data_IF_320544990983
#
_entry.id   IF_320544990983
#
_cell.length_a   1.000
_cell.length_b   1.000
_cell.length_c   1.000
_cell.angle_alpha   90.00
_cell.angle_beta   90.00
_cell.angle_gamma   90.00
#
_symmetry.space_group_name_H-M   'P 1'
#
loop_
_entity.id
_entity.type
_entity.pdbx_description
1 polymer ?
#
# COMPACT_ATOMS: atom_id res chain seq x y z
N UNK A 1 17.52 54.49 55.35
CA UNK A 1 15.91 53.92 55.97
C UNK A 1 15.67 52.87 55.06
N UNK A 2 15.73 51.78 55.88
CA UNK A 2 14.65 50.49 55.39
C UNK A 2 13.87 50.40 54.09
N UNK A 3 12.80 49.10 53.87
CA UNK A 3 13.03 48.67 52.53
C UNK A 3 11.62 48.12 52.10
N UNK A 4 11.43 47.09 51.23
CA UNK A 4 11.05 46.73 50.24
C UNK A 4 9.82 46.12 51.05
N UNK A 5 8.65 45.77 49.96
CA UNK A 5 7.70 45.17 49.98
C UNK A 5 7.04 44.29 49.01
N UNK A 6 7.10 43.00 48.96
CA UNK A 6 6.61 41.76 48.14
C UNK A 6 5.21 41.14 48.41
N UNK A 7 4.61 40.07 48.59
CA UNK A 7 3.30 39.78 47.50
C UNK A 7 2.46 39.60 48.59
N UNK A 8 1.21 39.39 48.39
CA UNK A 8 -0.12 38.55 48.50
C UNK A 8 -0.38 37.21 47.91
N UNK A 9 0.00 36.43 48.79
CA UNK A 9 -0.86 35.19 48.74
C UNK A 9 -1.99 34.86 49.89
N UNK A 10 -2.68 34.36 49.50
CA UNK A 10 -4.09 33.82 50.48
C UNK A 10 -5.07 32.51 49.99
N UNK A 11 -4.26 31.29 51.33
CA UNK A 11 -4.69 30.02 50.85
C UNK A 11 -6.61 30.63 51.29
N UNK A 12 -7.33 29.29 50.55
CA UNK A 12 -7.39 27.97 51.10
C UNK A 12 -8.58 27.40 50.82
N UNK A 13 -9.10 26.16 51.30
CA UNK A 13 -10.19 25.10 51.45
C UNK A 13 -10.99 24.74 50.10
N UNK A 14 -10.64 23.16 50.41
CA UNK A 14 -11.44 21.87 50.23
C UNK A 14 -12.79 21.72 51.42
N UNK A 15 -13.81 21.48 50.67
CA UNK A 15 -14.96 20.97 51.33
C UNK A 15 -15.64 19.68 49.92
N UNK A 16 -15.48 18.16 50.42
CA UNK A 16 -16.24 17.25 50.10
C UNK A 16 -17.32 16.92 50.80
N UNK A 17 -18.57 16.77 50.60
CA UNK A 17 -19.50 16.13 51.15
C UNK A 17 -20.42 15.45 49.94
N UNK A 18 -20.44 14.07 50.55
CA UNK A 18 -21.02 12.61 49.67
C UNK A 18 -22.63 13.31 50.49
N UNK A 19 -23.61 12.37 49.87
CA UNK A 19 -24.80 11.97 50.48
C UNK A 19 -25.65 10.63 49.66
N UNK A 20 -25.39 9.50 49.74
CA UNK A 20 -26.17 8.54 49.36
C UNK A 20 -27.51 8.61 50.16
N UNK A 21 -28.76 8.25 49.51
CA UNK A 21 -29.74 6.82 50.10
C UNK A 21 -30.84 7.03 49.82
N UNK A 22 -31.13 5.89 49.02
CA UNK A 22 -32.74 5.10 49.04
C UNK A 22 -33.91 4.84 48.47
N UNK A 23 -34.23 4.01 48.08
CA UNK A 23 -35.27 2.84 47.24
C UNK A 23 -36.93 3.99 47.76
N UNK A 24 -37.35 3.49 46.36
CA UNK A 24 -39.22 3.38 46.51
C UNK A 24 -39.86 2.47 45.45
N UNK A 25 -40.10 1.03 45.74
CA UNK A 25 -40.66 0.25 45.23
C UNK A 25 -41.98 0.53 44.80
N UNK A 26 -42.28 0.14 43.27
CA UNK A 26 -43.70 0.07 42.48
C UNK A 26 -43.97 -1.08 41.40
N UNK A 27 -44.36 -1.91 40.87
CA UNK A 27 -44.96 -2.40 39.75
C UNK A 27 -45.93 -3.12 39.95
N UNK A 28 -46.53 -3.13 39.10
CA UNK A 28 -47.10 -3.83 37.35
C UNK A 28 -47.59 -3.52 36.57
N UNK A 29 -47.35 -3.92 35.20
CA UNK A 29 -48.33 -4.43 34.14
C UNK A 29 -47.71 -4.67 33.00
N UNK A 30 -48.39 -6.08 33.01
CA UNK A 30 -48.35 -7.33 31.64
C UNK A 30 -47.91 -7.09 30.26
N UNK A 31 -47.52 -8.08 29.28
CA UNK A 31 -47.54 -9.18 29.46
C UNK A 31 -46.50 -9.45 27.65
N UNK A 32 -45.80 -10.54 27.48
CA UNK A 32 -45.97 -11.60 26.76
C UNK A 32 -45.15 -11.86 26.72
N UNK A 33 -44.76 -13.49 27.52
CA UNK A 33 -43.64 -14.52 26.99
C UNK A 33 -43.53 -15.51 25.73
N UNK A 34 -42.56 -15.51 25.56
CA UNK A 34 -42.06 -16.71 24.76
C UNK A 34 -41.19 -17.67 25.36
N UNK A 35 -41.41 -19.06 25.69
CA UNK A 35 -40.87 -20.06 26.56
C UNK A 35 -39.33 -20.20 25.75
N UNK A 36 -38.50 -21.44 26.97
CA UNK A 36 -37.50 -22.00 26.26
C UNK A 36 -37.77 -23.18 26.89
N UNK A 37 -37.85 -24.20 26.21
CA UNK A 37 -38.16 -25.71 26.46
C UNK A 37 -36.60 -26.56 25.97
N UNK A 38 -36.00 -28.23 26.35
CA UNK A 38 -34.66 -27.97 26.39
C UNK A 38 -34.84 -29.45 25.73
N UNK A 39 -33.22 -30.21 25.13
CA UNK A 39 -32.98 -31.50 24.98
C UNK A 39 -31.84 -31.76 25.46
N UNK A 40 -31.22 -32.64 26.24
CA UNK A 40 -30.63 -33.34 26.65
C UNK A 40 -30.00 -34.23 25.36
N UNK A 41 -28.83 -34.50 25.34
CA UNK A 41 -28.26 -36.19 25.00
C UNK A 41 -26.78 -36.19 24.79
N UNK A 42 -26.56 -37.35 25.89
CA UNK A 42 -25.17 -37.72 26.55
C UNK A 42 -24.81 -38.75 25.20
N UNK A 43 -23.66 -39.20 25.10
CA UNK A 43 -22.86 -40.24 24.06
C UNK A 43 -22.99 -41.26 24.96
N UNK A 44 -22.95 -42.70 24.39
CA UNK A 44 -22.78 -43.32 24.95
C UNK A 44 -21.07 -44.08 23.93
N UNK A 45 -20.38 -44.50 24.77
CA UNK A 45 -18.68 -45.45 24.14
C UNK A 45 -18.94 -46.38 23.72
N UNK A 46 -18.62 -47.38 23.43
CA UNK A 46 -17.83 -48.57 22.93
C UNK A 46 -18.88 -49.34 21.47
N UNK A 47 -18.24 -50.17 20.46
CA UNK A 47 -16.53 -50.41 20.06
C UNK A 47 -16.13 -50.52 18.99
N UNK A 48 -14.89 -50.02 18.78
CA UNK A 48 -13.67 -50.04 17.93
C UNK A 48 -13.56 -51.49 16.82
N UNK A 49 -13.34 -51.21 15.64
CA UNK A 49 -12.51 -52.09 14.42
C UNK A 49 -12.82 -51.68 13.25
N UNK A 50 -11.69 -51.51 12.17
CA UNK A 50 -10.53 -50.80 12.66
C UNK A 50 -10.16 -50.94 10.48
N UNK A 51 -9.57 -49.28 10.58
CA UNK A 51 -8.31 -49.34 9.60
C UNK A 51 -8.50 -47.54 9.28
N UNK A 52 -6.78 -47.93 9.61
CA UNK A 52 -6.33 -46.58 10.49
C UNK A 52 -6.10 -45.58 9.21
N UNK A 53 -5.79 -44.29 9.16
CA UNK A 53 -5.01 -43.23 9.11
C UNK A 53 -4.30 -43.25 7.96
N UNK A 54 -4.04 -42.06 6.71
CA UNK A 54 -2.94 -41.29 7.10
C UNK A 54 -3.22 -39.74 5.98
N UNK A 55 -2.96 -38.67 6.33
CA UNK A 55 -2.32 -38.20 6.70
C UNK A 55 -1.45 -36.99 6.09
N UNK A 56 -0.84 -36.55 6.92
CA UNK A 56 -0.51 -35.05 5.89
C UNK A 56 0.32 -35.53 4.67
N UNK A 57 -0.01 -35.46 3.58
CA UNK A 57 1.13 -35.55 2.43
C UNK A 57 1.92 -34.11 2.66
N UNK A 58 2.67 -34.02 3.16
CA UNK A 58 4.11 -32.81 2.60
C UNK A 58 4.11 -33.19 1.16
N UNK A 59 3.76 -32.69 0.01
CA UNK A 59 4.12 -32.50 -1.45
C UNK A 59 5.06 -31.55 -1.20
N UNK A 60 6.52 -31.70 -0.75
CA UNK A 60 7.55 -30.91 -1.00
C UNK A 60 8.40 -31.19 -1.85
N UNK A 61 8.87 -32.61 -2.12
CA UNK A 61 9.41 -33.86 -3.29
C UNK A 61 8.42 -34.06 -4.13
N UNK A 62 7.71 -34.08 -4.31
CA UNK A 62 6.83 -34.73 -5.70
C UNK A 62 6.94 -34.09 -7.15
N UNK A 63 7.20 -34.59 -8.45
CA UNK A 63 6.77 -33.96 -9.66
C UNK A 63 5.84 -33.38 -9.79
N UNK A 64 5.78 -32.25 -10.40
CA UNK A 64 4.88 -31.50 -10.85
C UNK A 64 3.64 -31.80 -12.26
N UNK A 65 4.26 -32.95 -12.78
CA UNK A 65 3.51 -34.11 -13.43
C UNK A 65 2.46 -34.71 -12.46
N UNK A 66 3.25 -35.69 -11.69
CA UNK A 66 2.70 -36.19 -10.26
C UNK A 66 1.36 -35.70 -9.48
N UNK A 67 1.16 -34.33 -9.22
CA UNK A 67 0.64 -33.20 -8.57
C UNK A 67 -0.34 -32.74 -9.38
N UNK A 68 -0.37 -32.92 -10.66
CA UNK A 68 -1.06 -32.61 -11.70
C UNK A 68 -2.34 -33.81 -12.03
N UNK A 69 -1.47 -34.80 -12.14
CA UNK A 69 -2.20 -35.76 -12.36
C UNK A 69 -2.86 -36.66 -11.20
N UNK A 70 -2.53 -35.62 -9.75
CA UNK A 70 -3.18 -36.04 -8.72
C UNK A 70 -4.75 -35.12 -8.48
N UNK A 71 -4.46 -33.57 -8.87
CA UNK A 71 -5.17 -32.70 -8.83
C UNK A 71 -6.67 -33.52 -10.19
N UNK A 72 -6.07 -34.33 -11.04
CA UNK A 72 -6.90 -34.34 -12.24
C UNK A 72 -8.01 -35.55 -11.63
N UNK A 73 -7.74 -36.48 -10.94
CA UNK A 73 -7.70 -37.66 -10.13
C UNK A 73 -8.52 -36.94 -9.02
N UNK A 74 -8.57 -36.07 -8.77
CA UNK A 74 -9.80 -35.56 -7.54
C UNK A 74 -10.78 -34.97 -8.17
N UNK A 75 -10.52 -33.83 -9.15
CA UNK A 75 -11.50 -33.49 -10.27
C UNK A 75 -12.42 -34.12 -10.67
N UNK A 76 -11.84 -35.52 -11.13
CA UNK A 76 -12.64 -36.44 -11.92
C UNK A 76 -13.61 -37.53 -11.13
N UNK A 77 -12.84 -37.29 -9.74
CA UNK A 77 -13.46 -38.20 -8.77
C UNK A 77 -14.84 -38.00 -8.49
N UNK A 78 -15.74 -39.42 -7.64
CA UNK A 78 -16.72 -39.51 -7.30
C UNK A 78 -17.05 -40.50 -6.16
N UNK A 79 -17.92 -40.31 -5.33
CA UNK A 79 -18.92 -41.37 -4.48
C UNK A 79 -19.45 -42.23 -5.35
N UNK A 80 -19.21 -44.08 -5.23
CA UNK A 80 -19.48 -44.93 -5.72
C UNK A 80 -20.93 -44.74 -4.17
N UNK A 81 -22.13 -45.27 -4.26
CA UNK A 81 -23.13 -46.07 -3.63
C UNK A 81 -23.94 -46.97 -3.80
N UNK A 82 -23.91 -48.43 -2.93
CA UNK A 82 -23.80 -49.70 -3.06
C UNK A 82 -25.72 -49.43 -2.56
N UNK A 83 -26.91 -49.67 -3.28
CA UNK A 83 -27.95 -49.83 -3.04
C UNK A 83 -28.26 -51.26 -2.66
N UNK A 84 -29.02 -51.31 -1.43
CA UNK A 84 -29.19 -52.66 -0.81
C UNK A 84 -29.95 -53.47 -1.51
N UNK A 85 -30.09 -53.33 -2.87
CA UNK A 85 -30.61 -54.34 -3.93
C UNK A 85 -29.43 -54.36 -4.89
N UNK A 86 -28.26 -54.73 -4.42
CA UNK A 86 -27.09 -54.30 -5.20
C UNK A 86 -26.88 -53.60 -6.47
N UNK A 87 -27.66 -51.90 -6.90
CA UNK A 87 -27.23 -51.58 -7.75
C UNK A 87 -26.49 -50.27 -7.04
N UNK A 88 -25.30 -50.16 -7.68
CA UNK A 88 -24.16 -48.77 -7.36
C UNK A 88 -25.00 -47.86 -8.55
N UNK A 89 -25.12 -46.91 -7.70
CA UNK A 89 -24.77 -44.81 -8.12
C UNK A 89 -23.77 -44.29 -7.98
N UNK A 90 -23.03 -43.82 -8.64
CA UNK A 90 -21.98 -43.04 -8.84
C UNK A 90 -22.20 -41.57 -9.06
N UNK A 91 -21.86 -41.00 -8.03
CA UNK A 91 -21.81 -39.54 -7.72
C UNK A 91 -20.80 -38.40 -7.84
N UNK A 92 -20.39 -37.75 -8.85
CA UNK A 92 -19.13 -37.06 -9.06
C UNK A 92 -19.15 -36.27 -8.01
N UNK A 93 -18.28 -35.46 -7.84
CA UNK A 93 -17.83 -34.29 -6.55
C UNK A 93 -18.08 -33.52 -7.44
N UNK A 94 -18.28 -32.99 -8.59
CA UNK A 94 -19.06 -31.88 -9.10
C UNK A 94 -19.49 -31.95 -10.21
N UNK A 95 -19.87 -30.58 -11.15
CA UNK A 95 -21.16 -31.10 -12.18
C UNK A 95 -20.13 -31.26 -13.21
N UNK A 96 -19.97 -31.67 -14.16
CA UNK A 96 -19.69 -32.47 -15.17
C UNK A 96 -18.72 -30.77 -16.01
N UNK A 97 -19.63 -30.35 -16.32
CA UNK A 97 -19.42 -28.52 -17.31
C UNK A 97 -18.29 -28.10 -16.01
N UNK A 98 -18.26 -28.05 -14.77
CA UNK A 98 -17.19 -27.68 -13.88
C UNK A 98 -16.17 -27.99 -13.94
N UNK A 99 -16.18 -29.35 -13.78
CA UNK A 99 -14.84 -30.63 -14.36
C UNK A 99 -14.07 -30.08 -15.72
N UNK A 100 -14.55 -30.00 -16.14
CA UNK A 100 -14.31 -29.38 -18.08
C UNK A 100 -13.33 -28.32 -17.67
N UNK A 101 -13.97 -27.04 -16.78
CA UNK A 101 -13.57 -25.96 -17.18
C UNK A 101 -12.38 -26.39 -16.23
N UNK A 102 -12.39 -26.74 -15.03
CA UNK A 102 -10.92 -26.70 -14.34
C UNK A 102 -9.98 -27.65 -15.10
N UNK A 103 -9.95 -28.75 -15.54
CA UNK A 103 -9.16 -29.97 -16.02
C UNK A 103 -8.52 -28.79 -17.86
N UNK A 104 -9.51 -27.51 -17.84
CA UNK A 104 -8.46 -26.60 -19.20
C UNK A 104 -7.47 -25.93 -18.32
N UNK A 105 -7.81 -25.41 -16.98
CA UNK A 105 -7.00 -24.54 -16.72
C UNK A 105 -5.72 -25.95 -16.17
N UNK A 106 -5.92 -26.61 -15.67
CA UNK A 106 -4.85 -27.72 -15.00
C UNK A 106 -3.94 -27.64 -16.69
N UNK A 107 -4.21 -28.08 -17.79
CA UNK A 107 -4.22 -28.27 -18.93
C UNK A 107 -2.80 -26.81 -19.92
N UNK A 108 -3.91 -25.79 -18.94
CA UNK A 108 -2.72 -24.27 -19.52
C UNK A 108 -1.97 -24.26 -18.65
N UNK A 109 -2.00 -25.03 -17.45
CA UNK A 109 -0.52 -24.80 -16.54
C UNK A 109 0.24 -25.59 -16.79
N UNK A 110 0.01 -27.12 -17.39
CA UNK A 110 0.58 -28.05 -17.78
C UNK A 110 2.30 -27.35 -18.94
N UNK A 111 1.02 -26.90 -19.68
CA UNK A 111 1.57 -26.14 -21.15
C UNK A 111 2.42 -25.13 -20.82
N UNK A 112 2.42 -24.11 -19.68
CA UNK A 112 3.29 -23.18 -19.12
C UNK A 112 4.43 -23.34 -18.49
N UNK A 113 3.98 -24.83 -17.96
CA UNK A 113 5.39 -25.37 -17.09
C UNK A 113 6.40 -25.97 -18.24
N UNK A 114 6.03 -27.04 -18.86
CA UNK A 114 6.84 -27.06 -19.79
C UNK A 114 7.15 -26.58 -20.90
N UNK A 115 6.73 -25.07 -21.39
CA UNK A 115 7.13 -23.86 -21.87
C UNK A 115 8.42 -22.92 -21.29
N UNK A 116 8.69 -23.38 -19.92
CA UNK A 116 9.69 -22.66 -19.00
C UNK A 116 10.74 -23.47 -18.73
N UNK A 117 10.53 -24.75 -18.73
CA UNK A 117 11.73 -25.93 -18.82
C UNK A 117 12.38 -26.11 -20.61
N UNK A 118 11.32 -26.17 -20.78
CA UNK A 118 12.57 -25.87 -22.18
C UNK A 118 13.17 -24.70 -23.32
N UNK A 119 13.08 -23.69 -22.06
CA UNK A 119 13.42 -21.96 -22.21
C UNK A 119 14.49 -22.26 -21.47
N UNK A 120 14.67 -23.08 -20.31
CA UNK A 120 15.80 -22.98 -19.84
C UNK A 120 17.08 -24.07 -20.14
N UNK A 121 17.10 -25.28 -21.14
CA UNK A 121 17.77 -25.99 -21.91
C UNK A 121 18.42 -25.46 -23.16
N UNK A 122 18.33 -23.95 -23.82
CA UNK A 122 18.72 -23.57 -24.28
C UNK A 122 19.68 -22.35 -24.50
N UNK A 123 20.96 -22.91 -23.62
CA UNK A 123 22.43 -21.91 -23.44
C UNK A 123 23.21 -22.55 -23.43
N UNK A 124 23.83 -22.32 -25.09
CA UNK A 124 25.26 -22.66 -25.07
C UNK A 124 25.51 -21.53 -26.30
N UNK A 125 26.83 -21.56 -26.41
CA UNK A 125 27.75 -19.96 -26.76
C UNK A 125 27.79 -19.55 -27.94
N UNK A 126 27.69 -19.03 -28.16
CA UNK A 126 27.74 -18.56 -29.97
C UNK A 126 29.32 -18.23 -30.65
N UNK A 127 28.90 -18.70 -31.99
CA UNK A 127 29.97 -18.62 -32.87
C UNK A 127 29.34 -18.52 -34.45
N UNK A 128 29.74 -18.35 -35.75
CA UNK A 128 29.69 -16.44 -36.10
C UNK A 128 29.17 -16.87 -37.69
N UNK A 129 28.14 -15.62 -38.07
CA UNK A 129 28.41 -15.26 -39.32
C UNK A 129 28.33 -16.57 -40.32
N UNK A 130 26.89 -15.55 -41.30
CA UNK A 130 27.33 -15.62 -43.06
C UNK A 130 25.61 -15.18 -43.23
N UNK A 131 25.60 -14.13 -43.72
CA UNK A 131 25.44 -13.67 -45.08
C UNK A 131 23.78 -14.39 -45.86
N UNK A 132 22.79 -13.87 -45.93
CA UNK A 132 22.22 -12.71 -47.15
C UNK A 132 20.49 -12.54 -46.76
N UNK A 133 20.44 -11.38 -48.31
CA UNK A 133 19.14 -11.16 -48.56
C UNK A 133 18.04 -11.92 -48.98
N UNK A 134 16.45 -11.52 -48.49
CA UNK A 134 15.72 -10.87 -49.52
C UNK A 134 14.54 -10.18 -48.95
N UNK A 135 14.47 -9.21 -49.68
CA UNK A 135 13.19 -8.13 -49.40
C UNK A 135 11.82 -9.16 -50.09
N UNK A 136 10.76 -9.06 -49.15
CA UNK A 136 9.38 -9.11 -50.78
C UNK A 136 8.40 -7.98 -49.28
N UNK A 137 8.16 -6.86 -50.58
CA UNK A 137 6.86 -5.54 -50.67
C UNK A 137 5.42 -6.28 -49.38
N UNK A 138 5.07 -4.87 -49.39
CA UNK A 138 3.26 -5.21 -48.89
C UNK A 138 2.80 -5.53 -49.61
N UNK A 139 0.99 -5.54 -49.81
CA UNK A 139 0.49 -4.06 -48.71
C UNK A 139 -0.86 -4.59 -47.66
N UNK A 140 -1.24 -3.71 -47.56
CA UNK A 140 -2.31 -3.03 -46.05
C UNK A 140 -3.58 -4.00 -46.63
N UNK A 141 -4.78 -3.96 -45.64
CA UNK A 141 -6.18 -3.37 -45.95
C UNK A 141 -6.29 -2.88 -44.60
N UNK A 142 -7.30 -2.04 -44.19
CA UNK A 142 -7.37 -1.06 -43.15
C UNK A 142 -8.81 -1.17 -43.27
N UNK A 143 -9.55 -1.52 -41.62
CA UNK A 143 -11.07 -1.04 -41.42
C UNK A 143 -11.18 -1.24 -40.21
N UNK A 144 -11.00 0.68 -39.73
CA UNK A 144 -11.32 1.27 -38.43
C UNK A 144 -12.71 0.71 -38.32
N UNK A 145 -13.05 0.43 -36.81
CA UNK A 145 -14.22 0.92 -35.92
C UNK A 145 -13.73 1.59 -34.57
N UNK A 146 -14.02 2.86 -35.01
CA UNK A 146 -13.80 3.96 -33.65
C UNK A 146 -14.95 3.44 -32.65
N UNK A 147 -14.77 3.17 -31.53
CA UNK A 147 -15.90 3.25 -30.77
C UNK A 147 -14.86 4.02 -29.07
N UNK A 148 -15.50 4.99 -29.24
CA UNK A 148 -15.47 6.22 -28.05
C UNK A 148 -15.83 5.59 -26.35
N UNK A 149 -14.44 5.32 -26.31
CA UNK A 149 -15.28 4.61 -24.57
C UNK A 149 -14.31 6.12 -23.43
N UNK A 150 -15.53 6.74 -22.98
CA UNK A 150 -14.80 8.12 -22.19
C UNK A 150 -13.61 7.63 -21.27
N UNK A 151 -12.83 7.86 -21.03
CA UNK A 151 -11.88 7.75 -20.12
C UNK A 151 -11.79 7.55 -18.53
N UNK A 152 -12.52 6.55 -18.09
CA UNK A 152 -12.59 6.00 -16.70
C UNK A 152 -11.94 6.86 -15.88
N UNK A 153 -12.00 7.79 -14.89
CA UNK A 153 -11.31 8.08 -14.14
C UNK A 153 -10.14 7.30 -13.17
N UNK A 154 -9.10 7.24 -13.85
CA UNK A 154 -8.02 6.64 -13.28
C UNK A 154 -7.63 7.20 -12.35
N UNK A 155 -7.61 6.48 -11.13
CA UNK A 155 -7.29 6.23 -9.36
C UNK A 155 -6.02 5.40 -9.51
N UNK A 156 -5.00 6.90 -10.01
CA UNK A 156 -3.78 6.60 -9.96
C UNK A 156 -3.30 5.75 -8.42
N UNK A 157 -3.05 4.83 -8.05
CA UNK A 157 -2.50 4.10 -6.60
C UNK A 157 -0.81 4.14 -7.08
N UNK A 158 0.09 3.89 -5.67
CA UNK A 158 1.38 3.85 -5.88
C UNK A 158 1.44 2.53 -6.39
N UNK A 159 0.51 1.50 -6.46
CA UNK A 159 1.22 0.26 -7.36
C UNK A 159 1.29 0.49 -8.60
N UNK A 160 0.31 1.53 -9.57
CA UNK A 160 0.41 1.39 -10.53
C UNK A 160 1.51 2.76 -11.16
N UNK A 161 2.14 3.49 -10.23
CA UNK A 161 3.43 4.66 -10.72
C UNK A 161 4.51 3.66 -10.34
N UNK A 162 4.44 2.51 -10.09
CA UNK A 162 5.48 1.10 -10.02
C UNK A 162 5.41 -0.09 -10.99
N UNK A 163 4.90 0.26 -11.57
CA UNK A 163 4.08 -0.96 -12.40
C UNK A 163 4.92 -0.75 -13.59
N UNK A 164 6.20 -0.20 -14.50
CA UNK A 164 6.17 -0.05 -15.28
C UNK A 164 7.32 -0.98 -15.31
N UNK A 165 7.14 -2.26 -16.83
CA UNK A 165 8.16 -3.02 -17.04
C UNK A 165 9.78 -2.61 -17.36
N UNK A 166 10.51 -2.88 -16.19
CA UNK A 166 11.45 -2.46 -16.46
C UNK A 166 12.72 -3.50 -16.16
N UNK A 167 13.35 -3.60 -17.47
CA UNK A 167 14.82 -3.82 -17.13
C UNK A 167 15.78 -3.38 -16.30
N UNK A 168 16.39 -3.97 -15.66
CA UNK A 168 17.25 -3.78 -14.13
C UNK A 168 16.76 -2.00 -13.90
N UNK A 169 16.29 -1.92 -12.92
CA UNK A 169 16.19 -0.51 -13.00
C UNK A 169 17.33 -0.44 -11.88
N UNK A 170 17.79 1.17 -12.64
CA UNK A 170 18.74 1.69 -11.71
C UNK A 170 18.68 2.71 -11.03
N UNK A 171 19.55 2.85 -10.35
CA UNK A 171 19.93 4.02 -9.19
C UNK A 171 19.75 4.95 -9.30
N UNK A 172 19.51 6.26 -9.17
CA UNK A 172 19.19 7.71 -9.32
C UNK A 172 19.97 8.25 -8.55
N UNK A 173 21.25 8.74 -8.17
CA UNK A 173 21.51 9.89 -6.93
C UNK A 173 21.73 11.00 -7.60
N UNK A 174 21.26 11.87 -7.05
CA UNK A 174 21.02 13.39 -7.74
C UNK A 174 21.68 14.55 -6.83
N UNK A 175 22.78 14.99 -7.48
CA UNK A 175 24.06 15.51 -7.37
C UNK A 175 23.98 17.38 -7.84
N UNK A 176 23.88 18.61 -6.57
CA UNK A 176 23.50 19.92 -6.99
C UNK A 176 24.19 20.33 -6.54
N UNK A 177 25.14 21.50 -6.82
CA UNK A 177 26.07 22.86 -6.68
C UNK A 177 25.55 23.15 -5.23
N UNK A 178 26.64 23.44 -4.48
CA UNK A 178 26.00 24.49 -3.34
C UNK A 178 26.08 25.64 -3.72
N UNK A 179 25.46 26.45 -2.88
CA UNK A 179 24.84 27.64 -3.37
C UNK A 179 26.32 28.95 -3.33
N UNK A 180 27.15 28.08 -2.48
CA UNK A 180 28.12 29.37 -2.60
C UNK A 180 29.74 29.14 -3.48
N UNK A 181 29.11 27.80 -4.54
CA UNK A 181 30.17 27.21 -5.70
C UNK A 181 30.66 28.15 -6.91
N UNK A 182 31.15 28.44 -7.17
CA UNK A 182 31.38 29.35 -8.89
C UNK A 182 31.59 28.20 -9.92
N UNK A 183 32.05 26.95 -9.25
CA UNK A 183 31.96 25.74 -10.34
C UNK A 183 30.74 25.01 -10.47
N UNK A 184 30.13 25.31 -11.80
CA UNK A 184 28.99 24.84 -11.57
C UNK A 184 28.60 23.58 -12.88
N UNK A 185 30.41 23.32 -13.39
CA UNK A 185 30.34 22.29 -13.90
C UNK A 185 30.25 20.57 -13.35
N UNK A 186 29.46 20.54 -12.19
CA UNK A 186 29.29 19.29 -12.08
C UNK A 186 30.04 17.91 -12.69
N UNK A 187 29.61 17.86 -13.75
CA UNK A 187 30.34 16.64 -14.48
C UNK A 187 31.60 16.64 -14.79
N UNK A 188 32.40 17.66 -14.88
CA UNK A 188 34.05 17.49 -14.91
C UNK A 188 34.07 17.46 -13.75
N UNK A 189 33.65 18.11 -12.58
CA UNK A 189 33.98 18.07 -11.09
C UNK A 189 34.15 16.31 -11.05
N UNK A 190 32.84 15.92 -11.10
CA UNK A 190 32.73 14.52 -10.74
C UNK A 190 34.05 13.50 -11.81
N UNK A 191 34.27 13.93 -13.15
CA UNK A 191 35.12 13.00 -14.08
C UNK A 191 36.53 12.89 -13.23
N UNK A 192 36.76 14.06 -12.94
CA UNK A 192 38.30 14.65 -12.43
C UNK A 192 38.65 14.34 -11.14
N UNK A 193 37.49 14.31 -10.60
CA UNK A 193 38.04 14.15 -8.55
C UNK A 193 37.14 12.58 -8.42
N UNK A 194 36.62 11.90 -9.09
CA UNK A 194 36.09 10.70 -8.91
C UNK A 194 36.33 9.51 -9.67
N UNK A 195 37.28 8.81 -10.13
CA UNK A 195 37.81 7.96 -10.67
C UNK A 195 36.92 7.10 -11.26
N UNK A 196 35.86 7.02 -12.55
CA UNK A 196 34.98 6.08 -12.85
C UNK A 196 35.56 5.00 -13.54
N UNK A 197 35.70 3.98 -13.20
CA UNK A 197 35.94 3.17 -13.38
C UNK A 197 36.68 1.63 -13.03
N UNK A 198 37.02 1.64 -11.73
CA UNK A 198 37.50 1.09 -10.53
C UNK A 198 36.84 0.60 -9.46
N UNK A 199 36.49 1.42 -8.63
CA UNK A 199 35.32 1.41 -7.76
C UNK A 199 34.09 1.13 -7.43
N UNK A 200 33.22 1.99 -9.03
CA UNK A 200 31.79 1.38 -8.49
C UNK A 200 31.33 1.66 -10.26
N UNK A 201 30.41 1.25 -10.52
CA UNK A 201 30.00 1.67 -11.95
C UNK A 201 28.84 2.66 -12.31
N UNK A 202 28.75 3.20 -13.33
CA UNK A 202 27.97 4.38 -13.34
C UNK A 202 27.44 3.76 -14.73
N UNK A 203 26.21 3.86 -15.20
CA UNK A 203 25.16 3.19 -16.79
C UNK A 203 24.88 4.78 -16.79
N UNK A 204 24.12 6.02 -16.29
CA UNK A 204 23.92 6.94 -17.25
C UNK A 204 24.41 8.48 -16.30
N UNK A 205 24.46 9.60 -16.75
CA UNK A 205 24.73 10.88 -16.31
C UNK A 205 24.20 11.51 -17.19
N UNK A 206 23.20 12.41 -15.85
CA UNK A 206 22.18 12.91 -16.98
C UNK A 206 22.18 14.57 -16.06
N UNK A 207 22.55 15.86 -17.48
CA UNK A 207 21.95 17.17 -16.81
C UNK A 207 20.30 17.39 -16.12
N UNK A 208 20.19 17.97 -15.03
CA UNK A 208 19.28 18.56 -14.94
C UNK A 208 19.36 20.31 -14.52
N UNK A 209 17.77 20.57 -14.09
CA UNK A 209 17.67 22.02 -13.87
C UNK A 209 18.44 22.73 -13.00
N UNK A 210 18.66 23.64 -12.77
CA UNK A 210 19.52 24.48 -11.64
C UNK A 210 21.18 23.87 -11.69
N UNK A 211 21.59 23.63 -12.75
CA UNK A 211 22.84 22.91 -12.40
C UNK A 211 23.60 21.70 -11.86
N UNK A 212 22.13 20.79 -11.57
CA UNK A 212 22.12 19.24 -11.09
C UNK A 212 22.94 18.50 -12.01
N UNK A 213 23.08 16.93 -11.46
CA UNK A 213 23.09 15.75 -12.33
C UNK A 213 22.32 15.02 -11.76
N UNK A 214 21.78 14.19 -12.50
CA UNK A 214 21.06 12.84 -12.05
C UNK A 214 22.42 11.45 -12.62
N UNK A 215 22.71 10.62 -11.49
CA UNK A 215 23.80 9.59 -11.65
C UNK A 215 22.82 8.12 -11.46
N UNK A 216 22.75 7.53 -12.80
CA UNK A 216 22.29 6.65 -13.28
C UNK A 216 23.58 5.03 -12.39
N UNK A 217 23.06 4.48 -11.11
CA UNK A 217 24.00 3.53 -10.82
C UNK A 217 23.78 2.18 -11.21
N UNK A 218 23.85 1.26 -11.43
CA UNK A 218 23.66 -0.27 -11.65
C UNK A 218 22.57 -1.06 -10.32
N UNK A 219 23.64 -0.65 -9.23
CA UNK A 219 23.27 -0.84 -7.63
C UNK A 219 23.29 -0.04 -6.42
N UNK A 220 23.18 -0.46 -5.62
CA UNK A 220 22.74 0.35 -4.52
C UNK A 220 24.36 0.53 -3.90
N UNK A 221 25.23 -0.12 -3.82
CA UNK A 221 26.33 -0.14 -3.42
C UNK A 221 27.25 0.83 -4.02
N UNK A 222 26.90 0.76 -5.31
CA UNK A 222 27.80 2.02 -6.38
C UNK A 222 27.36 3.60 -5.80
N UNK A 223 26.17 3.63 -5.60
CA UNK A 223 25.45 4.78 -4.64
C UNK A 223 26.09 4.74 -3.07
N UNK A 224 26.23 3.96 -2.54
CA UNK A 224 27.08 4.12 -1.10
C UNK A 224 28.08 4.60 -1.42
N UNK A 225 29.17 3.68 -2.30
CA UNK A 225 30.74 4.20 -2.51
C UNK A 225 31.04 5.39 -2.89
N UNK A 226 30.02 5.88 -3.96
CA UNK A 226 29.86 7.26 -4.38
C UNK A 226 29.47 8.59 -3.20
N UNK A 227 28.81 8.32 -2.55
CA UNK A 227 28.35 8.88 -0.95
C UNK A 227 29.49 8.80 -0.71
N UNK A 228 29.97 8.13 -0.25
CA UNK A 228 30.96 7.61 1.04
C UNK A 228 32.70 8.72 0.21
N UNK A 229 32.74 8.39 -1.22
CA UNK A 229 33.26 9.02 -1.89
C UNK A 229 33.38 10.89 -1.58
N UNK A 230 32.20 10.87 -1.47
CA UNK A 230 32.15 12.27 -1.68
C UNK A 230 32.02 12.95 -0.08
N UNK A 231 31.85 11.72 1.11
CA UNK A 231 32.14 12.25 2.17
C UNK A 231 33.66 12.37 2.67
N UNK A 232 34.44 11.54 2.31
CA UNK A 232 36.13 11.78 2.06
C UNK A 232 36.60 12.39 1.46
N UNK A 233 35.56 13.37 0.96
CA UNK A 233 36.82 14.31 0.44
C UNK A 233 36.22 16.02 0.93
N UNK A 234 36.75 16.39 1.66
CA UNK A 234 36.65 17.99 2.01
C UNK A 234 35.55 19.00 0.77
N UNK A 235 36.58 18.77 -0.20
CA UNK A 235 36.75 19.88 -0.99
C UNK A 235 35.24 19.56 -2.30
N UNK A 236 34.92 18.03 -1.65
CA UNK A 236 33.85 17.98 -2.90
C UNK A 236 32.22 18.25 -1.98
N UNK A 237 32.43 17.65 -0.61
CA UNK A 237 31.92 18.44 0.15
C UNK A 237 30.95 19.68 0.13
N UNK A 238 31.66 20.43 0.17
CA UNK A 238 32.05 22.17 0.10
C UNK A 238 31.21 22.67 -1.31
N UNK A 239 31.56 21.88 -2.30
CA UNK A 239 30.73 22.20 -3.80
C UNK A 239 29.70 21.14 -3.91
N UNK A 240 29.77 20.02 -3.49
CA UNK A 240 28.10 19.19 -3.92
C UNK A 240 27.32 18.93 -2.98
N UNK A 241 26.46 19.08 -2.88
CA UNK A 241 25.46 18.44 -2.16
C UNK A 241 24.75 17.22 -2.57
N UNK A 242 24.91 15.78 -2.90
CA UNK A 242 24.53 14.77 -2.94
C UNK A 242 22.87 14.61 -2.06
N UNK A 243 21.90 14.45 -3.28
CA UNK A 243 20.62 13.73 -2.57
C UNK A 243 20.43 12.22 -3.06
N UNK A 244 20.19 11.40 -2.15
CA UNK A 244 19.78 10.28 -2.28
C UNK A 244 18.24 10.56 -2.70
N UNK A 245 17.84 9.86 -3.83
CA UNK A 245 16.88 9.72 -3.72
C UNK A 245 15.93 8.43 -3.36
N UNK A 246 15.10 9.27 -2.08
CA UNK A 246 14.78 8.55 -0.99
C UNK A 246 13.61 7.38 -1.59
N UNK A 247 13.57 6.13 -1.66
CA UNK A 247 12.55 4.91 -2.04
C UNK A 247 11.76 5.59 -1.08
N UNK A 248 10.44 6.17 -2.18
CA UNK A 248 9.63 6.21 -1.22
C UNK A 248 8.57 5.40 -0.52
N UNK A 249 8.74 5.00 0.64
CA UNK A 249 7.61 3.69 0.60
C UNK A 249 6.25 4.31 1.01
N UNK A 250 5.29 2.99 0.40
CA UNK A 250 3.63 3.19 0.38
C UNK A 250 3.24 3.39 1.99
N UNK A 251 2.17 4.09 2.45
CA UNK A 251 1.49 3.76 3.68
C UNK A 251 0.31 3.48 3.44
N UNK A 252 0.01 2.53 4.54
CA UNK A 252 -1.63 2.10 4.74
C UNK A 252 -1.93 2.93 5.90
N UNK A 253 -3.31 2.57 6.09
CA UNK A 253 -4.19 2.47 7.30
C UNK A 253 -5.35 1.75 7.19
N UNK A 254 -5.27 1.34 8.80
CA UNK A 254 -5.78 -0.24 9.15
C UNK A 254 -7.38 0.83 9.98
N UNK A 255 -8.14 0.24 9.61
CA UNK A 255 -9.90 1.06 10.04
C UNK A 255 -10.40 0.37 10.98
N UNK A 256 -10.70 0.69 11.84
CA UNK A 256 -12.12 0.74 12.96
C UNK A 256 -11.29 -0.85 13.95
N UNK A 257 -10.29 -0.19 14.98
CA UNK A 257 -9.26 -0.80 16.10
C UNK A 257 -9.86 -0.19 17.16
N UNK A 258 -9.92 -0.76 18.29
CA UNK A 258 -10.02 -0.19 19.55
C UNK A 258 -9.35 1.14 20.67
N UNK A 259 -10.34 2.08 20.58
CA UNK A 259 -9.31 2.92 21.42
C UNK A 259 -8.25 2.81 21.95
N UNK A 260 -7.75 1.53 22.61
CA UNK A 260 -6.39 1.17 23.71
C UNK A 260 -5.84 0.05 22.60
N UNK A 261 -5.95 0.47 21.60
CA UNK A 261 -5.02 -0.76 20.61
C UNK A 261 -3.63 0.19 20.86
N UNK A 262 -2.56 -0.11 20.67
CA UNK A 262 -1.43 0.28 21.20
C UNK A 262 -0.25 0.52 19.49
N UNK A 263 0.42 0.85 19.74
CA UNK A 263 1.80 0.64 18.84
C UNK A 263 2.40 -0.48 18.89
N UNK A 264 2.83 -0.98 19.98
CA UNK A 264 3.51 -2.52 20.09
C UNK A 264 2.53 -3.74 19.62
N UNK A 265 1.19 -3.45 19.61
CA UNK A 265 -0.02 -4.63 19.54
C UNK A 265 0.08 -4.21 17.52
N UNK A 266 0.05 -3.36 16.99
CA UNK A 266 0.67 -2.78 15.55
C UNK A 266 1.75 -3.87 15.13
N UNK A 267 2.85 -3.67 16.05
CA UNK A 267 4.22 -3.77 15.45
C UNK A 267 4.07 -5.57 15.20
N UNK A 268 3.63 -6.59 16.42
CA UNK A 268 3.42 -7.55 16.58
C UNK A 268 2.56 -8.25 15.58
N UNK A 269 1.25 -7.80 15.17
CA UNK A 269 0.19 -7.97 13.90
C UNK A 269 1.25 -7.85 12.90
N UNK A 270 1.70 -7.03 12.45
CA UNK A 270 2.48 -7.04 11.21
C UNK A 270 3.63 -8.14 11.42
N UNK A 271 4.52 -8.25 12.19
CA UNK A 271 5.24 -9.35 12.15
C UNK A 271 4.91 -10.36 12.16
N UNK A 272 3.81 -10.85 12.79
CA UNK A 272 2.82 -11.92 12.52
C UNK A 272 2.39 -12.02 11.05
N UNK A 273 1.84 -11.47 10.71
CA UNK A 273 1.04 -11.24 9.14
C UNK A 273 2.16 -11.42 8.20
N UNK A 274 3.38 -10.92 7.89
CA UNK A 274 4.52 -10.49 7.21
C UNK A 274 5.89 -11.05 7.33
N UNK A 275 5.99 -11.68 8.28
CA UNK A 275 7.47 -12.19 9.18
C UNK A 275 8.68 -10.77 9.63
N UNK A 276 8.88 -10.99 10.51
CA UNK A 276 10.13 -9.67 11.10
C UNK A 276 11.36 -9.42 10.53
N UNK A 277 11.33 -9.64 8.80
CA UNK A 277 12.55 -9.66 7.89
C UNK A 277 12.69 -8.47 7.47
N UNK A 278 11.15 -7.23 7.81
CA UNK A 278 11.38 -5.88 7.00
C UNK A 278 11.91 -4.46 7.77
N UNK A 279 13.58 -4.12 7.55
CA UNK A 279 13.69 -3.38 8.25
C UNK A 279 12.36 -1.52 7.55
N UNK A 280 12.08 -2.08 6.67
CA UNK A 280 11.00 -1.10 6.08
C UNK A 280 9.75 -1.22 6.29
N UNK A 281 9.16 -1.63 7.04
CA UNK A 281 7.90 -1.78 8.06
C UNK A 281 8.01 -0.99 9.16
N UNK A 282 7.11 -0.15 9.36
CA UNK A 282 7.25 1.12 10.37
C UNK A 282 5.68 1.59 10.37
N UNK A 283 4.94 0.95 11.96
CA UNK A 283 3.91 2.01 12.42
C UNK A 283 4.68 3.19 12.41
N UNK A 284 3.22 4.19 12.13
CA UNK A 284 3.78 5.74 12.11
C UNK A 284 2.87 6.22 13.39
N UNK A 285 1.30 6.08 13.37
CA UNK A 285 0.45 7.14 14.16
C UNK A 285 -0.75 6.80 13.82
N UNK A 286 -1.51 7.08 15.28
CA UNK A 286 -3.01 6.36 15.13
C UNK A 286 -3.82 7.90 14.42
N UNK A 287 -4.65 7.44 13.87
CA UNK A 287 -5.66 8.58 13.77
C UNK A 287 -7.28 8.22 14.82
N UNK A 288 -7.99 9.50 14.90
CA UNK A 288 -9.03 8.96 15.53
C UNK A 288 -9.98 9.18 14.57
N UNK A 289 -10.98 8.17 14.89
CA UNK A 289 -12.48 8.04 13.81
C UNK A 289 -13.40 8.56 14.21
N UNK A 290 -14.09 9.23 13.42
CA UNK A 290 -15.35 9.92 13.87
C UNK A 290 -16.29 8.80 14.98
N UNK A 291 -16.21 7.80 15.12
CA UNK A 291 -17.39 6.60 15.78
C UNK A 291 -16.52 6.03 16.82
N UNK A 292 -15.59 6.63 17.38
CA UNK A 292 -15.05 6.52 19.14
C UNK A 292 -13.66 5.53 18.03
N UNK A 293 -13.94 4.65 17.43
CA UNK A 293 -12.84 4.00 16.65
C UNK A 293 -11.33 4.37 16.23
N UNK A 294 -10.01 3.55 17.01
CA UNK A 294 -9.26 4.31 16.33
C UNK A 294 -8.30 3.36 14.51
N UNK A 295 -7.81 4.54 14.34
CA UNK A 295 -7.26 4.39 12.77
C UNK A 295 -5.68 4.24 13.16
N UNK A 296 -5.27 3.06 12.25
CA UNK A 296 -3.46 3.00 12.48
C UNK A 296 -2.85 3.08 11.09
N UNK A 297 -1.73 4.28 11.00
CA UNK A 297 -1.08 4.66 9.82
C UNK A 297 0.07 3.63 10.06
N UNK A 298 0.72 3.00 9.35
CA UNK A 298 1.73 1.96 8.79
C UNK A 298 2.61 2.43 7.25
N UNK A 299 3.88 2.66 7.72
CA UNK A 299 4.68 2.64 6.18
C UNK A 299 4.88 0.73 5.63
N UNK A 300 5.17 0.77 4.59
CA UNK A 300 5.40 -0.69 4.07
C UNK A 300 6.09 -1.18 2.98
N UNK A 301 7.32 -1.95 2.99
CA UNK A 301 7.31 -2.19 1.65
C UNK A 301 6.59 -2.48 0.39
N UNK A 302 7.07 -2.29 -0.71
CA UNK A 302 6.18 -2.53 -2.39
C UNK A 302 5.31 -3.54 -2.36
N UNK A 303 6.22 -4.62 -1.96
CA UNK A 303 5.57 -6.18 -2.27
C UNK A 303 4.63 -6.46 -0.84
N UNK A 304 4.64 -5.55 0.03
CA UNK A 304 3.83 -6.37 1.55
C UNK A 304 2.57 -5.34 0.92
N UNK A 305 3.11 -3.81 0.08
CA UNK A 305 1.12 -3.07 0.10
C UNK A 305 0.98 -3.64 -1.63
N UNK A 306 1.48 -4.32 -2.40
CA UNK A 306 1.01 -4.78 -3.16
C UNK A 306 -0.02 -6.68 -2.83
N UNK A 307 0.54 -6.96 -1.79
CA UNK A 307 -0.97 -7.97 -0.98
C UNK A 307 -1.30 -7.34 -0.33
N UNK A 308 -1.77 -6.33 0.55
CA UNK A 308 -2.75 -5.61 1.04
C UNK A 308 -3.57 -5.29 0.25
N UNK A 309 -3.02 -4.53 -1.36
CA UNK A 309 -3.99 -4.42 -2.11
C UNK A 309 -5.22 -5.01 -2.92
N UNK A 310 -4.41 -6.20 -2.64
CA UNK A 310 -5.20 -7.14 -3.33
C UNK A 310 -6.10 -8.23 -2.25
N UNK A 311 -5.88 -8.26 -1.07
CA UNK A 311 -6.99 -8.70 0.21
C UNK A 311 -7.44 -7.55 0.75
N UNK A 312 -7.16 -6.40 0.21
CA UNK A 312 -8.02 -5.02 1.41
C UNK A 312 -8.06 -5.30 2.56
N UNK A 313 -7.52 -6.18 3.35
CA UNK A 313 -7.85 -6.57 4.76
C UNK A 313 -6.52 -7.22 5.66
N UNK A 314 -6.59 -6.87 7.01
CA UNK A 314 -5.45 -7.40 8.30
C UNK A 314 -5.92 -7.89 9.09
N UNK A 315 -6.02 -8.91 9.42
CA UNK A 315 -6.52 -9.87 10.83
C UNK A 315 -5.61 -9.91 11.89
N UNK A 316 -6.47 -8.98 12.58
CA UNK A 316 -5.35 -8.72 13.83
C UNK A 316 -6.65 -9.34 15.38
N UNK A 317 -6.22 -10.01 16.31
CA UNK A 317 -6.89 -10.43 16.93
C UNK A 317 -8.26 -11.31 17.27
N UNK A 318 -7.72 -11.89 15.87
CA UNK A 318 -9.00 -12.92 15.18
C UNK A 318 -9.98 -12.22 14.33
N UNK A 319 -10.44 -10.81 14.00
CA UNK A 319 -11.15 -9.97 13.78
C UNK A 319 -10.65 -9.32 12.30
N UNK A 320 -11.38 -9.03 11.03
CA UNK A 320 -10.57 -8.84 9.97
C UNK A 320 -11.11 -7.07 9.93
N UNK A 321 -9.97 -6.12 10.11
CA UNK A 321 -10.14 -4.63 9.60
C UNK A 321 -9.16 -4.48 8.07
N UNK A 322 -10.04 -3.60 7.95
CA UNK A 322 -10.48 -2.55 6.27
C UNK A 322 -8.70 -1.99 6.21
N UNK A 323 -7.86 -2.47 5.69
CA UNK A 323 -6.67 -1.71 4.84
C UNK A 323 -6.93 -1.12 3.43
N UNK A 324 -6.48 0.49 3.38
CA UNK A 324 -5.98 1.09 2.55
C UNK A 324 -5.25 1.63 2.44
N UNK A 325 -4.56 2.10 1.54
CA UNK A 325 -3.62 2.92 0.67
C UNK A 325 -4.00 4.21 1.69
N UNK A 326 -2.77 4.96 2.28
CA UNK A 326 -2.78 6.28 3.26
C UNK A 326 -2.30 7.00 2.24
N UNK A 327 -2.36 7.92 1.45
CA UNK A 327 -2.43 9.06 1.10
C UNK A 327 -2.58 10.06 1.18
N UNK A 328 -1.63 10.94 1.96
CA UNK A 328 -2.00 12.49 2.58
C UNK A 328 -0.92 13.29 2.33
N UNK A 329 -1.36 14.29 0.71
CA UNK A 329 -0.68 15.26 0.97
C UNK A 329 -1.24 16.30 2.61
N UNK A 330 -0.09 16.74 2.84
CA UNK A 330 0.06 17.74 3.85
C UNK A 330 -0.93 18.82 3.65
N UNK A 331 -1.95 19.54 4.31
CA UNK A 331 -2.86 20.21 4.19
C UNK A 331 -2.34 21.44 5.30
N UNK A 332 -2.42 22.97 4.63
CA UNK A 332 -2.37 23.86 5.98
C UNK A 332 -4.37 23.73 7.03
N UNK A 333 -4.11 23.48 7.96
CA UNK A 333 -5.21 23.57 8.87
C UNK A 333 -5.65 24.40 9.00
N UNK A 334 -5.06 25.89 8.30
CA UNK A 334 -5.30 27.04 8.75
C UNK A 334 -6.33 27.37 7.45
N UNK A 335 -5.93 27.54 5.85
CA UNK A 335 -6.07 27.85 4.83
C UNK A 335 -6.72 26.96 4.04
N UNK A 336 -6.25 25.82 4.36
CA UNK A 336 -6.94 24.01 3.93
C UNK A 336 -5.61 24.24 2.30
N UNK A 337 -4.66 24.90 1.92
CA UNK A 337 -3.48 25.00 1.34
C UNK A 337 -2.83 23.71 1.10
N UNK A 338 -2.41 22.94 -0.15
CA UNK A 338 -1.42 22.04 0.11
C UNK A 338 -0.41 22.71 -0.12
N UNK A 339 0.21 23.88 -0.24
CA UNK A 339 1.43 24.27 -0.63
C UNK A 339 2.49 24.10 0.56
N UNK A 340 1.48 24.38 1.73
CA UNK A 340 2.33 24.86 2.89
C UNK A 340 1.70 24.07 4.41
N UNK A 341 2.11 24.27 5.42
CA UNK A 341 1.96 23.77 6.61
C UNK A 341 1.54 24.97 7.40
N UNK A 342 0.39 24.84 8.64
CA UNK A 342 -0.21 25.66 9.71
C UNK A 342 1.11 27.00 10.10
N UNK A 343 2.47 26.08 10.32
CA UNK A 343 3.13 26.84 10.71
C UNK A 343 3.83 28.34 9.74
N UNK A 344 3.71 27.60 8.53
CA UNK A 344 4.29 29.03 7.17
C UNK A 344 2.83 29.74 6.78
N UNK A 345 1.64 29.81 7.46
CA UNK A 345 0.52 30.21 6.74
C UNK A 345 0.52 31.74 7.22
N UNK A 346 0.06 32.39 6.16
CA UNK A 346 0.19 34.27 6.19
C UNK A 346 -1.58 34.18 6.50
N UNK A 347 -2.53 33.43 6.41
CA UNK A 347 -3.71 33.61 5.98
C UNK A 347 -4.47 34.12 7.45
N UNK A 348 -5.34 35.32 7.24
CA UNK A 348 -5.13 36.20 8.94
C UNK A 348 -6.70 35.28 9.25
N UNK A 349 -7.70 34.50 8.24
CA UNK A 349 -8.80 33.79 8.32
C UNK A 349 -8.83 32.31 8.57
N UNK A 350 -9.61 31.41 8.75
CA UNK A 350 -9.58 30.21 8.66
C UNK A 350 -10.68 29.41 7.60
N UNK A 351 -10.39 28.72 6.97
CA UNK A 351 -10.90 28.17 5.68
C UNK A 351 -11.25 26.77 6.09
N UNK A 352 -12.90 26.31 5.92
CA UNK A 352 -13.01 25.47 5.88
C UNK A 352 -13.17 24.37 4.70
N UNK A 353 -12.74 23.26 4.85
CA UNK A 353 -12.48 22.06 3.94
C UNK A 353 -13.12 21.75 3.18
N UNK A 354 -14.71 21.39 4.15
CA UNK A 354 -16.20 21.10 3.27
C UNK A 354 -16.17 22.54 2.14
N UNK A 355 -16.69 23.39 2.38
CA UNK A 355 -17.12 24.09 1.60
C UNK A 355 -16.60 25.48 1.42
N UNK A 356 -15.25 25.77 1.63
CA UNK A 356 -14.07 26.83 1.29
C UNK A 356 -14.72 28.48 1.97
N UNK A 357 -15.60 27.90 3.51
CA UNK A 357 -16.09 29.05 3.84
C UNK A 357 -15.03 29.58 5.22
N UNK A 358 -15.50 31.07 5.49
CA UNK A 358 -14.70 31.57 6.58
C UNK A 358 -15.37 30.97 8.17
N UNK A 359 -14.80 29.19 8.53
CA UNK A 359 -15.09 28.65 9.76
C UNK A 359 -14.37 27.24 9.59
N UNK A 360 -14.46 27.20 10.78
CA UNK A 360 -13.42 25.69 11.39
C UNK A 360 -14.80 24.44 10.55
N UNK A 361 -13.88 23.49 10.03
CA UNK A 361 -15.30 22.21 9.61
C UNK A 361 -16.04 21.67 10.51
N UNK A 362 -15.64 21.79 11.58
CA UNK A 362 -16.38 21.39 13.01
C UNK A 362 -18.17 22.45 12.68
N UNK A 363 -17.93 23.20 12.62
CA UNK A 363 -19.10 24.77 12.60
C UNK A 363 -19.23 24.89 11.07
N UNK A 364 -19.21 24.12 10.31
CA UNK A 364 -19.95 24.25 8.57
C UNK A 364 -21.54 23.64 8.86
N UNK A 365 -22.31 24.33 8.29
CA UNK A 365 -23.53 24.24 8.20
C UNK A 365 -24.06 23.64 6.43
N UNK A 366 -22.78 23.88 5.61
CA UNK A 366 -23.17 24.04 4.06
C UNK A 366 -23.54 22.51 4.01
N UNK A 367 -24.62 22.35 2.94
CA UNK A 367 -25.10 20.68 2.49
C UNK A 367 -23.97 20.93 1.08
N UNK A 368 -23.34 22.08 0.17
CA UNK A 368 -22.76 21.34 -0.93
C UNK A 368 -21.27 21.84 -0.55
N UNK A 369 -20.69 21.11 -0.68
CA UNK A 369 -19.16 21.18 -1.16
C UNK A 369 -18.48 22.02 -1.68
N UNK A 370 -17.68 22.75 -1.37
CA UNK A 370 -16.62 23.89 -1.88
C UNK A 370 -15.20 23.41 -2.15
N UNK A 371 -14.35 23.18 -3.21
CA UNK A 371 -12.80 22.97 -3.18
C UNK A 371 -12.13 24.01 -3.53
N UNK A 372 -11.60 24.47 -1.86
CA UNK A 372 -10.69 25.97 -2.30
C UNK A 372 -9.45 25.40 -3.28
N UNK A 373 -8.91 24.28 -3.03
CA UNK A 373 -7.39 24.32 -3.91
C UNK A 373 -8.20 24.08 -5.40
N UNK A 374 -8.75 23.53 -6.08
CA UNK A 374 -9.35 23.36 -7.14
C UNK A 374 -9.65 25.37 -7.95
N UNK A 375 -10.46 25.94 -6.80
CA UNK A 375 -10.91 27.44 -7.09
C UNK A 375 -10.06 28.46 -7.25
N UNK A 376 -8.55 27.81 -6.28
CA UNK A 376 -7.60 29.22 -6.34
C UNK A 376 -6.63 28.57 -7.47
N UNK A 377 -6.71 27.10 -7.99
CA UNK A 377 -6.23 26.87 -9.23
C UNK A 377 -6.60 26.88 -9.98
N UNK A 378 -8.34 26.64 -10.65
CA UNK A 378 -8.46 28.00 -11.94
C UNK A 378 -8.72 29.05 -11.62
N UNK A 379 -8.49 29.72 -10.64
CA UNK A 379 -8.18 31.38 -11.17
C UNK A 379 -6.78 31.36 -11.70
N UNK A 380 -5.91 30.77 -11.07
CA UNK A 380 -4.15 31.36 -11.15
C UNK A 380 -4.11 30.81 -12.77
N UNK A 381 -4.32 29.46 -12.95
CA UNK A 381 -4.26 29.13 -14.32
C UNK A 381 -5.41 28.65 -15.72
N UNK A 382 -6.38 29.84 -15.12
CA UNK A 382 -7.47 29.78 -16.29
C UNK A 382 -8.27 28.59 -16.83
N UNK A 383 -7.88 27.29 -15.46
CA UNK A 383 -8.87 25.75 -15.74
C UNK A 383 -9.72 26.10 -15.45
N UNK A 384 -10.61 24.71 -15.75
CA UNK A 384 -12.02 24.26 -15.72
C UNK A 384 -12.35 23.45 -14.68
N UNK A 385 -11.31 22.72 -13.29
CA UNK A 385 -11.90 21.83 -12.96
C UNK A 385 -13.07 22.20 -11.96
N UNK A 386 -13.49 20.81 -11.85
CA UNK A 386 -14.78 21.17 -10.59
C UNK A 386 -14.58 21.24 -10.01
N UNK A 387 -15.48 21.93 -9.33
CA UNK A 387 -15.38 22.31 -7.71
C UNK A 387 -16.09 21.93 -6.52
N UNK A 388 -17.30 21.14 -7.22
CA UNK A 388 -18.12 20.81 -6.24
C UNK A 388 -18.07 19.56 -5.24
N UNK A 389 -16.57 19.85 -4.82
CA UNK A 389 -16.35 18.50 -3.68
C UNK A 389 -15.27 19.17 -2.75
N UNK A 390 -15.31 18.32 -1.59
CA UNK A 390 -14.62 18.80 -0.19
C UNK A 390 -13.05 18.83 -0.80
N UNK A 391 -12.38 20.02 -0.20
CA UNK A 391 -10.64 20.02 -0.44
C UNK A 391 -9.94 18.88 -0.20
N UNK A 392 -10.63 17.73 0.82
CA UNK A 392 -10.25 16.30 0.84
C UNK A 392 -10.36 15.01 0.04
N UNK A 393 -11.23 15.15 -1.01
CA UNK A 393 -11.87 14.81 -1.55
C UNK A 393 -10.28 13.54 -2.46
N UNK A 394 -10.43 12.35 -2.39
CA UNK A 394 -9.53 11.49 -3.49
C UNK A 394 -9.91 12.08 -4.90
N UNK A 395 -11.08 12.18 -5.29
CA UNK A 395 -11.30 13.10 -6.69
C UNK A 395 -11.03 14.27 -6.84
N UNK A 396 -10.20 14.66 -5.99
CA UNK A 396 -10.00 15.70 -6.35
C UNK A 396 -8.35 16.03 -7.05
N UNK A 397 -8.90 16.99 -8.80
CA UNK A 397 -7.47 16.65 -9.02
C UNK A 397 -6.24 17.25 -9.04
N UNK A 398 -6.59 18.40 -8.35
CA UNK A 398 -5.32 19.22 -7.21
C UNK A 398 -4.69 17.84 -6.25
N UNK A 399 -5.39 17.48 -5.26
CA UNK A 399 -5.04 17.23 -4.42
C UNK A 399 -4.52 15.57 -4.85
N UNK A 400 -4.88 15.13 -5.71
CA UNK A 400 -4.77 13.55 -6.61
C UNK A 400 -2.75 14.04 -6.84
N UNK A 401 -2.96 15.36 -7.72
CA UNK A 401 -1.88 16.17 -8.23
C UNK A 401 -0.64 15.84 -7.40
N UNK A 402 -1.34 16.81 -6.03
CA UNK A 402 0.49 16.45 -5.05
C UNK A 402 0.43 15.63 -4.54
N UNK A 403 -0.31 14.67 -4.29
CA UNK A 403 -0.25 13.25 -3.50
C UNK A 403 1.07 12.67 -5.31
N UNK A 404 0.76 12.68 -6.14
CA UNK A 404 1.93 12.30 -7.26
C UNK A 404 3.13 12.56 -7.27
N UNK A 405 2.70 14.13 -6.61
CA UNK A 405 4.16 14.72 -6.62
C UNK A 405 5.12 14.42 -5.42
N UNK A 406 4.31 13.48 -4.09
CA UNK A 406 5.16 13.18 -2.92
C UNK A 406 5.79 11.71 -3.14
#
# INVERSE_FOLDING_TARGET
>A
MSPPIAPKEVKSLVNQKSVQLANLTSSPSSERQRSPSPSFVQPISSSISSAFSNGHTIVEDAPIQDLLQSLRSIINGGTTTTTRRGKSKYKPHMSLEIAAEINNLVDALESRFQTQQDNQLNILPPAPNDTKDVRIDTPIDTATIETQTEPEEIKLTYAEATNKPSTSKSKTLLLYPNKDTEEKNLVKLLKTKIKIGRDFQIKDVRKLKNDGIAVDCPSQQDVDKILERIGNNPSLQEKIKPISIKKHLPKCIVYGLEPEFMKEQMEATLSQSFGDVHNDLKVLFPIKGRTGKIHWVFQTPVFIYRQLRRRQNLTIDRETHTVKEFLSARKCSKCQSLEHTATHCTAERTFCGFCSGNHRISDCISRRPSCINCRIYNLNNKTKYRTDHASIDHTCPIYAAKIKSI
#
